data_IF_819410394282
#
_entry.id   IF_819410394282
#
_cell.length_a   1.000
_cell.length_b   1.000
_cell.length_c   1.000
_cell.angle_alpha   90.00
_cell.angle_beta   90.00
_cell.angle_gamma   90.00
#
_symmetry.space_group_name_H-M   'P 1'
#
loop_
_entity.id
_entity.type
_entity.pdbx_description
1 polymer ?
#
# COMPACT_ATOMS: atom_id res chain seq x y z
N UNK A 1 -6.89 16.07 -5.64
CA UNK A 1 -6.56 15.16 -6.58
C UNK A 1 -5.06 14.82 -6.56
N UNK A 2 -4.83 14.00 -5.90
CA UNK A 2 -3.29 13.27 -6.08
C UNK A 2 -3.22 12.66 -7.32
N UNK A 3 -1.95 12.68 -7.87
CA UNK A 3 -1.57 12.04 -9.17
C UNK A 3 -0.56 10.78 -8.06
N UNK A 4 -0.29 9.63 -8.78
CA UNK A 4 0.79 8.52 -8.00
C UNK A 4 1.76 8.17 -9.14
N UNK A 5 2.45 8.33 -8.75
CA UNK A 5 3.41 7.52 -9.64
C UNK A 5 3.91 6.06 -8.45
N UNK A 6 3.76 5.05 -9.35
CA UNK A 6 4.74 3.68 -8.65
C UNK A 6 5.97 3.87 -9.85
N UNK A 7 7.39 3.48 -9.03
CA UNK A 7 8.26 3.11 -9.83
C UNK A 7 8.88 4.22 -11.17
N UNK A 8 8.66 5.29 -10.62
CA UNK A 8 8.50 6.80 -11.94
C UNK A 8 7.53 6.69 -12.63
N UNK A 9 6.73 5.31 -12.79
CA UNK A 9 5.76 5.36 -14.06
C UNK A 9 4.33 6.04 -13.06
N UNK A 10 3.61 7.03 -13.97
CA UNK A 10 2.25 7.33 -13.54
C UNK A 10 1.70 5.95 -13.58
N UNK A 11 0.75 6.12 -12.76
CA UNK A 11 -0.15 5.19 -12.17
C UNK A 11 -1.87 5.28 -11.85
N UNK A 12 -2.31 6.68 -12.11
CA UNK A 12 -3.18 7.19 -11.76
C UNK A 12 -3.56 8.00 -10.56
N UNK A 13 -4.88 8.23 -10.02
CA UNK A 13 -4.55 9.12 -8.99
C UNK A 13 -5.23 8.55 -7.32
N UNK A 14 -4.74 9.66 -6.80
CA UNK A 14 -5.09 9.12 -5.00
C UNK A 14 -6.24 9.99 -4.54
N UNK A 15 -7.06 9.69 -3.84
CA UNK A 15 -7.56 10.26 -2.92
C UNK A 15 -7.32 9.97 -1.07
N UNK A 16 -7.43 11.06 -0.65
CA UNK A 16 -7.21 10.51 0.94
C UNK A 16 -9.12 9.92 1.59
N UNK A 17 -9.22 8.67 2.20
CA UNK A 17 -9.86 8.13 2.73
C UNK A 17 -9.69 8.44 4.38
N UNK A 18 -11.21 7.73 4.55
CA UNK A 18 -10.92 8.10 6.31
C UNK A 18 -11.20 6.57 6.38
N UNK A 19 -10.25 5.84 7.44
CA UNK A 19 -10.44 4.47 8.13
C UNK A 19 -12.03 4.24 8.30
N UNK A 20 -12.63 3.38 7.84
CA UNK A 20 -13.66 3.15 8.66
C UNK A 20 -13.81 1.46 9.43
N UNK A 21 -14.45 1.25 9.73
CA UNK A 21 -14.13 -0.46 10.63
C UNK A 21 -13.92 -1.35 9.98
N UNK A 22 -14.19 -1.22 8.21
CA UNK A 22 -13.74 -2.36 7.66
C UNK A 22 -12.28 -1.88 7.52
N UNK A 23 -11.83 -1.06 7.15
CA UNK A 23 -10.57 -0.72 6.77
C UNK A 23 -9.62 -1.17 8.35
N UNK A 24 -9.75 -1.13 9.51
CA UNK A 24 -9.38 -1.07 10.57
C UNK A 24 -9.69 -2.66 10.81
N UNK A 25 -10.35 -3.35 10.69
CA UNK A 25 -10.46 -5.13 11.34
C UNK A 25 -9.56 -5.40 10.02
N UNK A 26 -9.27 -4.85 8.85
CA UNK A 26 -8.54 -5.26 7.54
C UNK A 26 -7.08 -4.96 8.49
N UNK A 27 -6.62 -4.04 8.96
CA UNK A 27 -5.55 -3.36 9.45
C UNK A 27 -5.35 -4.31 10.43
N UNK A 28 -6.16 -4.38 11.31
CA UNK A 28 -5.73 -5.35 12.55
C UNK A 28 -4.84 -6.43 12.02
N UNK A 29 -5.97 -7.60 10.91
CA UNK A 29 -5.29 -8.67 10.83
C UNK A 29 -4.02 -8.64 10.04
N UNK A 30 -3.59 -7.44 9.62
CA UNK A 30 -2.21 -7.18 9.16
C UNK A 30 -1.10 -7.02 10.04
N UNK A 31 -1.74 -6.66 11.77
CA UNK A 31 -0.59 -6.83 12.49
C UNK A 31 -0.22 -8.03 13.00
N UNK A 32 -0.33 -9.42 12.37
CA UNK A 32 -0.03 -10.40 13.00
C UNK A 32 1.25 -10.72 12.38
N UNK A 33 1.58 -10.07 10.81
CA UNK A 33 3.33 -10.43 10.06
C UNK A 33 4.01 -8.97 10.28
N UNK A 34 5.44 -9.37 10.60
CA UNK A 34 5.91 -8.14 10.75
C UNK A 34 6.62 -7.49 9.54
N UNK A 35 6.73 -8.45 8.65
CA UNK A 35 7.13 -8.25 7.32
C UNK A 35 7.63 -9.43 6.57
N UNK A 36 7.22 -9.27 5.62
CA UNK A 36 7.32 -10.75 3.97
C UNK A 36 5.41 -10.60 3.57
N UNK A 37 5.75 -11.87 3.10
CA UNK A 37 4.33 -12.01 2.73
C UNK A 37 3.14 -12.38 3.40
N UNK A 38 1.97 -12.35 3.24
CA UNK A 38 0.76 -13.37 4.13
C UNK A 38 -0.50 -13.49 3.22
N UNK A 39 -1.24 -14.01 3.86
CA UNK A 39 -2.81 -14.55 3.40
C UNK A 39 -3.46 -13.93 4.56
N UNK A 40 -4.43 -13.14 3.96
CA UNK A 40 -5.63 -13.10 4.46
C UNK A 40 -6.96 -13.63 4.15
N UNK A 41 -7.82 -14.31 4.89
CA UNK A 41 -9.15 -14.89 4.35
C UNK A 41 -9.94 -14.09 3.53
N UNK A 42 -10.78 -14.24 2.86
CA UNK A 42 -11.73 -13.61 1.96
C UNK A 42 -13.01 -13.88 2.60
N UNK A 43 -13.07 -12.32 3.40
CA UNK A 43 -14.31 -12.04 4.24
C UNK A 43 -15.22 -10.73 3.89
N UNK A 44 -16.36 -10.85 3.58
CA UNK A 44 -17.21 -9.48 3.19
C UNK A 44 -16.53 -8.25 3.56
N UNK A 45 -15.41 -8.14 4.52
CA UNK A 45 -15.21 -6.97 4.73
C UNK A 45 -13.66 -6.62 4.21
N UNK A 46 -13.18 -7.91 3.59
CA UNK A 46 -11.81 -7.70 3.10
C UNK A 46 -11.72 -7.41 1.22
N UNK A 47 -13.04 -7.48 0.63
CA UNK A 47 -13.79 -7.29 -0.41
C UNK A 47 -13.43 -5.80 -0.50
N UNK A 48 -12.09 -5.03 -0.69
CA UNK A 48 -11.97 -3.61 -0.51
C UNK A 48 -11.87 -3.57 -2.51
N UNK A 49 -12.87 -3.17 -2.89
CA UNK A 49 -12.88 -2.89 -4.79
C UNK A 49 -11.84 -2.55 -5.51
N UNK A 50 -11.34 -3.85 -6.04
CA UNK A 50 -10.22 -3.97 -6.59
C UNK A 50 -10.36 -5.54 -8.32
N UNK A 51 -10.83 -5.72 -8.61
CA UNK A 51 -10.59 -6.99 -9.45
C UNK A 51 -9.80 -7.67 -9.33
N UNK A 52 -10.46 -9.18 -9.29
CA UNK A 52 -10.07 -10.12 -9.50
C UNK A 52 -10.98 -11.27 -8.74
N UNK A 53 -11.94 -11.80 -9.88
CA UNK A 53 -12.96 -12.95 -9.69
C UNK A 53 -12.62 -14.17 -9.32
N UNK A 54 -12.95 -14.17 -7.89
CA UNK A 54 -12.70 -15.96 -7.89
C UNK A 54 -12.49 -16.30 -6.04
N UNK A 55 -13.53 -16.45 -5.64
CA UNK A 55 -13.39 -16.66 -3.66
C UNK A 55 -12.36 -17.33 -3.63
N UNK A 56 -11.88 -16.75 -3.07
CA UNK A 56 -9.97 -16.84 -2.63
C UNK A 56 -9.37 -15.87 -1.51
N UNK A 57 -8.39 -16.52 -0.65
CA UNK A 57 -7.43 -15.37 -0.04
C UNK A 57 -7.14 -14.44 -0.54
N UNK A 58 -7.01 -12.96 0.32
CA UNK A 58 -6.14 -12.24 -0.24
C UNK A 58 -4.68 -12.53 0.14
N UNK A 59 -3.77 -12.20 -1.15
CA UNK A 59 -2.12 -12.17 -0.69
C UNK A 59 -2.06 -10.39 -0.18
N UNK A 60 -1.05 -10.52 0.54
CA UNK A 60 -0.40 -9.73 0.98
C UNK A 60 1.06 -9.64 0.88
N UNK A 61 1.49 -8.54 0.84
CA UNK A 61 3.31 -8.33 1.39
C UNK A 61 3.09 -6.71 2.43
N UNK A 62 3.83 -6.67 3.52
CA UNK A 62 4.42 -6.31 4.19
C UNK A 62 5.89 -6.01 4.42
N UNK A 63 5.75 -4.39 4.56
CA UNK A 63 7.60 -4.03 4.23
C UNK A 63 7.27 -2.89 5.19
N UNK A 64 8.51 -2.91 5.57
CA UNK A 64 8.96 -1.17 6.33
C UNK A 64 8.78 -0.01 4.80
N UNK A 65 8.48 0.93 5.13
CA UNK A 65 8.79 2.58 4.58
C UNK A 65 9.01 3.48 4.58
N UNK A 66 10.14 3.73 4.20
CA UNK A 66 10.67 5.33 4.44
C UNK A 66 9.72 6.38 3.74
N UNK A 67 9.01 7.40 4.40
CA UNK A 67 7.91 8.52 4.32
C UNK A 67 9.26 9.73 4.15
N UNK A 68 9.29 10.28 2.91
CA UNK A 68 9.92 11.49 2.56
C UNK A 68 9.13 12.47 2.17
N UNK A 69 8.63 13.63 2.76
CA UNK A 69 7.25 14.13 3.03
C UNK A 69 8.71 15.94 2.08
N UNK A 70 8.32 16.22 0.60
CA UNK A 70 9.02 16.99 -0.04
C UNK A 70 8.15 18.78 0.41
N UNK A 71 7.07 18.35 0.48
CA UNK A 71 6.18 19.61 0.53
C UNK A 71 4.89 19.17 0.85
N UNK A 72 4.18 20.56 0.86
CA UNK A 72 2.31 19.82 0.93
C UNK A 72 1.71 19.55 -0.16
N UNK A 73 2.57 19.47 -0.83
CA UNK A 73 1.84 18.95 -2.50
C UNK A 73 3.30 17.71 -3.09
N UNK A 74 3.57 17.02 -1.90
CA UNK A 74 5.06 16.43 -2.76
C UNK A 74 4.93 15.07 -1.77
N UNK A 75 4.70 14.25 -0.90
CA UNK A 75 5.63 12.98 -0.64
C UNK A 75 5.59 11.82 -1.43
N UNK A 76 6.81 11.21 -1.06
CA UNK A 76 6.88 9.80 -1.27
C UNK A 76 7.43 8.61 -0.14
N UNK A 77 7.23 7.17 -0.39
CA UNK A 77 7.45 6.01 0.12
C UNK A 77 8.16 5.28 -1.01
N UNK A 78 9.01 4.86 -0.12
CA UNK A 78 10.02 3.84 -0.48
C UNK A 78 10.08 2.64 0.07
N UNK A 79 10.09 1.78 -0.20
CA UNK A 79 10.09 0.35 0.50
C UNK A 79 11.26 -0.37 0.39
N UNK A 80 11.81 -0.49 2.25
CA UNK A 80 12.82 -0.71 2.63
C UNK A 80 13.23 -1.93 2.08
N UNK A 81 14.03 -2.80 1.54
CA UNK A 81 14.25 -4.17 1.71
C UNK A 81 15.61 -4.54 2.69
N UNK A 82 15.56 -5.64 3.60
CA UNK A 82 16.22 -5.94 4.34
C UNK A 82 17.52 -6.01 4.12
N UNK A 83 18.03 -6.58 2.91
CA UNK A 83 18.51 -7.39 2.10
C UNK A 83 19.71 -6.26 1.30
N UNK A 84 19.24 -4.90 1.41
CA UNK A 84 20.71 -4.02 1.36
C UNK A 84 20.83 -3.86 -0.13
N UNK A 85 20.50 -4.61 -1.37
CA UNK A 85 20.86 -4.63 -2.86
C UNK A 85 21.06 -2.99 -3.33
N UNK A 86 20.27 -2.11 -2.69
CA UNK A 86 20.78 -0.40 -3.00
C UNK A 86 19.59 -0.10 -3.83
N UNK A 87 18.65 -0.53 -4.29
CA UNK A 87 17.51 0.23 -4.93
C UNK A 87 16.34 -0.36 -3.93
N UNK A 88 15.42 0.43 -3.85
CA UNK A 88 13.96 0.42 -3.14
C UNK A 88 13.00 -0.48 -4.85
N UNK A 89 12.53 -1.90 -4.01
CA UNK A 89 11.98 -2.47 -5.41
C UNK A 89 10.59 -1.87 -5.65
N UNK A 90 9.80 -1.13 -4.49
CA UNK A 90 8.87 -0.32 -4.94
C UNK A 90 8.99 1.16 -4.60
N UNK A 91 8.70 2.15 -5.32
CA UNK A 91 8.92 3.53 -4.90
C UNK A 91 6.82 3.83 -5.34
N UNK A 92 6.93 4.89 -4.09
CA UNK A 92 4.91 4.98 -4.27
C UNK A 92 5.88 7.22 -3.95
N UNK A 93 5.11 7.90 -4.99
CA UNK A 93 5.35 9.08 -5.31
C UNK A 93 4.04 9.78 -5.13
N UNK A 94 3.82 10.55 -4.39
CA UNK A 94 2.27 11.21 -4.71
C UNK A 94 2.14 12.84 -4.94
N UNK A 95 1.53 13.52 -5.81
CA UNK A 95 1.95 14.72 -6.25
C UNK A 95 0.54 15.49 -6.38
N UNK A 96 0.77 16.61 -5.65
CA UNK A 96 -0.72 17.39 -5.89
C UNK A 96 0.08 18.23 -6.74
N UNK A 97 -1.15 18.86 -7.87
CA UNK A 97 -1.30 19.69 -8.19
C UNK A 97 -2.57 20.14 -8.89
#
# INVERSE_FOLDING_TARGET
MWRTYCNGKKCGFATRRECGEKEKKVLKALEMVSMGAGVLPETEETSVGGGGGGGGDIMYMRAKFERIVGSRDSEAFYMMNPDSNGAPELSIYLLRI
#
